data_IF_225265558216
#
_entry.id   IF_225265558216
#
_cell.length_a   1.000
_cell.length_b   1.000
_cell.length_c   1.000
_cell.angle_alpha   90.00
_cell.angle_beta   90.00
_cell.angle_gamma   90.00
#
_symmetry.space_group_name_H-M   'P 1'
#
loop_
_entity.id
_entity.type
_entity.pdbx_description
1 polymer ?
#
# COMPACT_ATOMS: atom_id res chain seq x y z
N UNK A 1 -45.59 45.04 -7.32
CA UNK A 1 -44.35 45.21 -6.85
C UNK A 1 -43.89 44.40 -6.47
N UNK A 2 -42.74 43.85 -5.95
CA UNK A 2 -41.32 42.84 -5.56
C UNK A 2 -42.31 41.65 -5.72
N UNK A 3 -41.64 40.56 -6.21
CA UNK A 3 -39.97 40.11 -6.27
C UNK A 3 -39.60 39.35 -4.79
N UNK A 4 -39.56 38.13 -5.01
CA UNK A 4 -38.83 37.07 -5.69
C UNK A 4 -38.83 35.49 -5.37
N UNK A 5 -38.73 34.85 -6.14
CA UNK A 5 -37.70 33.74 -6.68
C UNK A 5 -37.78 32.37 -5.79
N UNK A 6 -38.65 31.32 -5.48
CA UNK A 6 -37.46 30.18 -5.55
C UNK A 6 -36.55 29.77 -6.26
N UNK A 7 -35.68 28.91 -5.77
CA UNK A 7 -34.66 28.34 -6.36
C UNK A 7 -34.47 26.83 -5.74
N UNK A 8 -34.83 25.98 -6.33
CA UNK A 8 -33.97 24.24 -5.70
C UNK A 8 -32.49 24.47 -6.99
N UNK A 9 -31.66 23.67 -5.18
CA UNK A 9 -30.12 24.08 -5.70
C UNK A 9 -30.06 22.74 -6.20
N UNK A 10 -29.68 22.44 -7.49
CA UNK A 10 -28.97 21.43 -7.99
C UNK A 10 -27.81 21.70 -7.84
N UNK A 11 -27.05 20.38 -7.87
CA UNK A 11 -25.47 20.42 -7.87
C UNK A 11 -25.06 19.52 -8.71
N UNK A 12 -24.80 20.13 -10.13
CA UNK A 12 -24.10 19.45 -11.04
C UNK A 12 -22.36 19.77 -11.32
N UNK A 13 -21.70 19.32 -11.87
CA UNK A 13 -20.58 19.42 -12.56
C UNK A 13 -19.51 19.52 -11.96
N UNK A 14 -18.36 18.38 -11.02
CA UNK A 14 -17.09 18.72 -11.68
C UNK A 14 -16.60 17.62 -12.78
N UNK A 15 -15.96 18.45 -13.95
CA UNK A 15 -15.38 17.57 -14.81
C UNK A 15 -14.07 17.40 -14.20
N UNK A 16 -13.79 16.20 -13.95
CA UNK A 16 -12.33 15.37 -13.96
C UNK A 16 -11.31 16.10 -14.82
N UNK A 17 -10.57 17.49 -15.01
CA UNK A 17 -9.42 17.95 -15.98
C UNK A 17 -9.12 17.03 -16.44
N UNK A 18 -8.67 16.59 -17.90
CA UNK A 18 -7.87 15.98 -18.49
C UNK A 18 -6.58 15.89 -18.37
N UNK A 19 -5.91 16.13 -17.56
CA UNK A 19 -4.24 16.67 -17.57
C UNK A 19 -3.73 15.85 -17.17
N UNK A 20 -3.95 14.39 -16.42
CA UNK A 20 -3.22 13.12 -16.50
C UNK A 20 -2.88 12.74 -17.60
N UNK A 21 -2.54 12.82 -18.53
CA UNK A 21 -1.94 12.06 -19.82
C UNK A 21 -1.01 12.64 -19.86
N UNK A 22 0.72 11.28 -19.95
CA UNK A 22 1.98 11.31 -19.67
C UNK A 22 2.18 12.34 -20.46
N UNK A 23 3.49 12.99 -20.49
CA UNK A 23 3.84 13.81 -22.12
C UNK A 23 3.81 13.07 -23.11
N UNK A 24 3.78 13.42 -24.59
CA UNK A 24 4.22 12.71 -25.38
C UNK A 24 5.89 12.28 -25.50
N UNK A 25 5.78 10.77 -26.11
CA UNK A 25 8.13 10.66 -25.91
C UNK A 25 8.03 11.55 -27.28
N UNK A 26 9.12 12.67 -27.09
CA UNK A 26 9.34 12.72 -28.46
C UNK A 26 10.53 11.69 -29.25
N UNK A 27 9.69 11.15 -30.71
CA UNK A 27 10.57 10.54 -31.12
C UNK A 27 11.63 11.12 -32.09
N UNK A 28 12.93 11.26 -31.97
CA UNK A 28 13.46 11.54 -33.13
C UNK A 28 14.43 9.82 -33.51
N UNK A 29 14.28 10.41 -35.33
CA UNK A 29 14.34 8.86 -35.51
C UNK A 29 16.12 8.46 -35.96
N UNK A 30 16.12 7.32 -36.17
CA UNK A 30 17.20 6.49 -37.08
C UNK A 30 18.27 6.35 -35.83
N UNK A 31 18.34 4.97 -35.74
CA UNK A 31 19.24 4.19 -36.20
C UNK A 31 19.13 2.91 -35.14
N UNK A 32 19.96 1.83 -35.93
CA UNK A 32 20.28 0.56 -35.68
C UNK A 32 18.73 -0.39 -35.22
N UNK A 33 18.60 -1.13 -36.76
CA UNK A 33 17.48 -2.43 -36.71
C UNK A 33 18.03 -3.51 -35.47
N UNK A 34 19.21 -3.51 -35.24
CA UNK A 34 19.47 -5.07 -34.13
C UNK A 34 19.45 -4.18 -32.98
N UNK A 35 18.87 -3.52 -32.49
CA UNK A 35 18.70 -3.03 -30.96
C UNK A 35 16.75 -2.89 -30.97
N UNK A 36 16.01 -3.26 -31.93
CA UNK A 36 15.20 -3.35 -31.93
C UNK A 36 14.42 -4.65 -30.92
N UNK A 37 15.38 -5.60 -31.67
CA UNK A 37 14.70 -7.07 -31.12
C UNK A 37 15.33 -6.80 -29.24
N UNK A 38 16.21 -6.55 -29.21
CA UNK A 38 16.58 -6.62 -27.89
C UNK A 38 16.04 -5.32 -27.06
N UNK A 39 14.71 -4.62 -27.70
CA UNK A 39 14.13 -3.79 -26.72
C UNK A 39 12.75 -4.42 -26.24
N UNK A 40 12.86 -5.18 -26.83
CA UNK A 40 11.11 -6.29 -26.60
C UNK A 40 11.10 -7.22 -25.04
N UNK A 41 12.74 -6.78 -24.70
CA UNK A 41 12.48 -7.86 -23.32
C UNK A 41 12.55 -6.83 -22.21
N UNK A 42 11.73 -6.96 -21.33
CA UNK A 42 11.01 -6.52 -20.20
C UNK A 42 10.01 -5.70 -20.02
N UNK A 43 9.01 -5.53 -20.39
CA UNK A 43 7.85 -5.02 -19.38
C UNK A 43 8.36 -5.67 -18.07
N UNK A 44 9.01 -4.62 -17.02
CA UNK A 44 9.14 -4.52 -15.76
C UNK A 44 7.86 -4.02 -15.33
N UNK A 45 6.95 -5.54 -14.80
CA UNK A 45 5.65 -5.35 -14.30
C UNK A 45 5.76 -4.56 -12.82
N UNK A 46 5.64 -3.23 -12.88
CA UNK A 46 5.88 -2.58 -11.65
C UNK A 46 5.08 -2.43 -10.91
N UNK A 47 5.30 -3.29 -9.73
CA UNK A 47 4.49 -3.74 -8.30
C UNK A 47 3.81 -2.09 -8.14
N UNK A 48 2.29 -2.48 -7.95
CA UNK A 48 1.28 -1.18 -7.77
C UNK A 48 1.65 -1.13 -5.92
N UNK A 49 2.32 -0.68 -4.98
CA UNK A 49 2.25 -0.50 -3.27
C UNK A 49 0.89 1.15 -2.93
N UNK A 50 -0.30 0.47 -2.91
CA UNK A 50 -1.12 1.09 -2.10
C UNK A 50 -1.19 0.92 -0.64
N UNK A 51 -0.96 2.29 0.17
CA UNK A 51 -1.36 2.36 1.22
C UNK A 51 -2.30 2.84 2.14
N UNK A 52 -3.02 2.30 3.00
CA UNK A 52 -4.05 2.17 3.47
C UNK A 52 -4.21 2.73 5.29
N UNK A 53 -4.08 3.87 5.55
CA UNK A 53 -3.57 4.27 6.81
C UNK A 53 -4.60 4.89 7.29
N UNK A 54 -4.86 4.52 8.89
CA UNK A 54 -6.16 4.96 9.91
C UNK A 54 -6.02 4.27 11.14
N UNK A 55 -6.72 4.85 12.42
CA UNK A 55 -7.04 4.21 13.54
C UNK A 55 -7.68 2.80 13.05
N UNK A 56 -8.08 2.20 14.85
CA UNK A 56 -8.51 0.96 14.67
C UNK A 56 -9.82 0.92 14.51
N UNK A 57 -10.21 0.33 14.26
CA UNK A 57 -12.10 0.12 13.74
C UNK A 57 -12.11 0.89 12.21
N UNK A 58 -11.64 1.73 11.92
CA UNK A 58 -11.89 3.23 10.88
C UNK A 58 -12.16 2.53 9.26
N UNK A 59 -12.32 1.15 9.34
CA UNK A 59 -13.27 0.53 8.12
C UNK A 59 -11.79 0.06 7.25
N UNK A 60 -10.67 0.24 7.45
CA UNK A 60 -9.62 -0.08 6.43
C UNK A 60 -9.56 -0.93 5.85
N UNK A 61 -9.69 -2.50 6.43
CA UNK A 61 -9.69 -3.30 6.35
C UNK A 61 -11.24 -3.87 5.20
N UNK A 62 -12.47 -3.35 5.65
CA UNK A 62 -13.40 -3.18 5.13
C UNK A 62 -13.37 -2.38 3.30
N UNK A 63 -12.29 -1.38 3.48
CA UNK A 63 -12.07 -0.84 2.45
C UNK A 63 -11.33 -1.47 1.66
N UNK A 64 -9.95 -1.85 2.02
CA UNK A 64 -9.40 -2.84 1.29
C UNK A 64 -10.32 -4.07 0.48
N UNK A 65 -11.01 -4.95 0.93
CA UNK A 65 -11.70 -5.49 0.82
C UNK A 65 -12.50 -5.27 -0.24
N UNK A 66 -13.06 -4.03 -0.39
CA UNK A 66 -13.68 -3.45 -1.42
C UNK A 66 -13.31 -3.32 -2.57
N UNK A 67 -11.68 -2.77 -2.72
CA UNK A 67 -10.95 -2.37 -3.49
C UNK A 67 -10.76 -4.04 -4.31
N UNK A 68 -10.23 -4.77 -3.47
CA UNK A 68 -9.92 -6.37 -3.89
C UNK A 68 -10.93 -6.86 -4.60
N UNK A 69 -12.24 -6.41 -4.42
CA UNK A 69 -13.44 -7.15 -4.75
C UNK A 69 -13.55 -6.50 -6.38
N UNK A 70 -13.31 -5.24 -6.62
CA UNK A 70 -13.68 -3.93 -7.45
C UNK A 70 -12.50 -4.47 -8.54
N UNK A 71 -11.11 -4.58 -8.16
CA UNK A 71 -10.41 -5.24 -9.27
C UNK A 71 -10.36 -6.74 -9.95
N UNK A 72 -11.22 -7.25 -9.39
CA UNK A 72 -11.67 -8.63 -10.46
C UNK A 72 -10.35 -9.60 -10.33
N UNK A 73 -10.18 -9.90 -11.62
CA UNK A 73 -9.01 -10.92 -11.94
C UNK A 73 -7.73 -10.21 -11.96
N UNK A 74 -7.15 -9.12 -11.69
CA UNK A 74 -6.05 -8.62 -10.91
C UNK A 74 -5.45 -9.37 -9.81
N UNK A 75 -4.76 -9.96 -9.30
CA UNK A 75 -4.14 -10.69 -8.27
C UNK A 75 -3.77 -9.53 -7.67
N UNK A 76 -4.07 -9.24 -6.13
CA UNK A 76 -4.31 -8.48 -4.88
C UNK A 76 -3.12 -9.29 -3.90
N UNK A 77 -2.16 -8.59 -3.06
CA UNK A 77 -2.01 -9.33 -1.95
C UNK A 77 -2.17 -7.96 -0.65
N UNK A 78 -2.57 -8.52 0.46
CA UNK A 78 -3.26 -7.21 1.11
C UNK A 78 -1.96 -7.77 2.37
N UNK A 79 -1.69 -6.68 3.15
CA UNK A 79 -0.59 -7.10 4.05
C UNK A 79 -0.89 -6.22 5.35
N UNK A 80 -1.08 -6.80 6.57
CA UNK A 80 -1.55 -5.73 7.78
C UNK A 80 -0.17 -5.74 8.39
N UNK A 81 0.16 -4.03 8.71
CA UNK A 81 1.31 -3.45 9.65
C UNK A 81 1.39 -4.15 11.12
N UNK A 82 0.00 -5.01 10.77
CA UNK A 82 0.25 -5.47 12.59
C UNK A 82 0.81 -6.84 12.48
N UNK A 83 1.80 -7.34 11.61
CA UNK A 83 2.42 -8.23 11.52
C UNK A 83 3.95 -8.13 11.72
N UNK A 84 3.93 -6.91 11.73
CA UNK A 84 5.42 -6.04 12.33
C UNK A 84 5.20 -5.39 13.36
N UNK A 85 4.63 -5.95 14.33
CA UNK A 85 5.24 -5.58 15.92
C UNK A 85 6.12 -6.60 16.39
N UNK A 86 7.15 -5.84 17.26
CA UNK A 86 7.93 -6.30 18.06
C UNK A 86 7.80 -7.30 19.06
N UNK A 87 6.51 -7.17 19.29
CA UNK A 87 5.93 -8.17 20.52
C UNK A 87 6.70 -7.48 21.99
N UNK A 88 6.36 -7.80 23.36
CA UNK A 88 6.42 -7.70 24.56
C UNK A 88 8.14 -7.87 24.77
N UNK A 89 8.25 -7.64 25.50
CA UNK A 89 9.60 -7.82 26.43
C UNK A 89 9.73 -8.78 27.21
N UNK A 90 10.28 -9.57 27.98
CA UNK A 90 10.06 -9.95 28.64
C UNK A 90 9.57 -9.80 30.58
N UNK A 91 8.86 -9.86 31.08
CA UNK A 91 8.40 -8.82 32.14
C UNK A 91 7.72 -7.47 31.55
N UNK A 92 7.44 -7.13 30.65
CA UNK A 92 6.49 -5.91 30.28
C UNK A 92 4.91 -6.79 30.23
N UNK A 93 3.68 -5.38 30.80
CA UNK A 93 2.86 -5.79 31.20
C UNK A 93 1.94 -5.21 29.56
N UNK A 94 1.22 -6.38 29.21
CA UNK A 94 0.55 -5.57 28.00
C UNK A 94 -0.80 -4.76 28.08
N UNK A 95 -1.34 -4.95 29.14
CA UNK A 95 -2.28 -3.79 29.91
C UNK A 95 -1.48 -2.51 29.75
N UNK A 96 0.01 -2.01 30.43
CA UNK A 96 0.23 -0.77 30.57
C UNK A 96 1.16 -0.25 29.46
N UNK A 97 1.53 -1.33 28.05
CA UNK A 97 2.20 -1.32 26.84
C UNK A 97 1.36 -0.58 25.68
N UNK A 98 1.68 0.54 24.87
CA UNK A 98 1.29 1.31 23.85
C UNK A 98 1.58 0.72 22.62
N UNK A 99 0.24 0.03 22.11
CA UNK A 99 0.57 -0.82 21.17
C UNK A 99 0.31 0.37 19.82
N UNK A 100 0.01 1.51 20.19
CA UNK A 100 0.08 2.47 18.98
C UNK A 100 1.27 3.62 18.75
N UNK A 101 1.87 3.30 19.93
CA UNK A 101 3.19 4.32 19.79
C UNK A 101 4.69 3.32 18.90
N UNK A 102 4.74 4.15 17.72
CA UNK A 102 6.01 3.94 16.67
C UNK A 102 6.78 2.83 17.40
N UNK A 103 7.42 3.11 18.17
CA UNK A 103 8.41 2.00 19.33
C UNK A 103 8.02 0.75 18.56
N UNK A 104 6.80 0.01 19.00
CA UNK A 104 5.67 -1.29 18.95
C UNK A 104 5.95 -1.94 17.61
N UNK A 105 6.23 -0.85 16.66
CA UNK A 105 6.69 -1.40 15.30
C UNK A 105 8.06 -1.94 14.85
N UNK A 106 8.65 -2.76 13.73
CA UNK A 106 9.47 -3.38 13.36
C UNK A 106 9.92 -2.84 11.60
N UNK A 107 10.26 -1.23 12.08
CA UNK A 107 10.17 -0.78 10.67
C UNK A 107 11.48 -1.13 9.99
N UNK A 108 12.00 -1.49 10.36
CA UNK A 108 13.47 -2.44 9.09
C UNK A 108 12.75 -3.56 8.65
N UNK A 109 12.35 -4.30 9.33
CA UNK A 109 12.03 -5.27 9.00
C UNK A 109 11.01 -5.04 7.63
N UNK A 110 9.94 -4.37 8.20
CA UNK A 110 8.69 -3.62 7.99
C UNK A 110 9.12 -2.99 5.93
N UNK A 111 10.37 -2.18 6.51
CA UNK A 111 10.70 -1.26 5.30
C UNK A 111 11.50 -2.57 4.17
N UNK A 112 12.78 -3.37 4.89
CA UNK A 112 12.47 -4.62 3.70
C UNK A 112 11.76 -5.89 2.86
N UNK A 113 10.55 -6.03 3.82
CA UNK A 113 9.73 -6.44 2.74
C UNK A 113 8.95 -6.08 2.47
N UNK A 114 8.70 -4.07 2.19
CA UNK A 114 7.78 -3.56 0.97
C UNK A 114 8.94 -3.36 0.20
N UNK A 115 10.11 -3.08 0.00
CA UNK A 115 11.52 -2.61 -0.85
C UNK A 115 11.24 -4.03 -1.79
N UNK A 116 11.59 -5.05 -0.91
CA UNK A 116 11.40 -6.38 -2.11
C UNK A 116 10.02 -6.67 -2.62
N UNK A 117 9.15 -6.30 -1.99
CA UNK A 117 8.02 -6.92 -2.39
C UNK A 117 7.87 -5.95 -3.93
N UNK A 118 8.33 -4.33 -3.45
CA UNK A 118 8.55 -3.24 -4.92
C UNK A 118 9.37 -3.87 -5.76
N UNK A 119 10.39 -4.30 -5.50
CA UNK A 119 11.47 -5.43 -6.93
C UNK A 119 10.75 -6.45 -7.24
N UNK A 120 9.67 -7.08 -7.17
CA UNK A 120 9.00 -8.07 -7.65
C UNK A 120 9.85 -9.39 -6.73
N UNK A 121 10.15 -9.70 -5.72
CA UNK A 121 10.77 -10.81 -5.06
C UNK A 121 9.59 -11.55 -4.37
N UNK A 122 9.90 -12.08 -3.89
CA UNK A 122 9.52 -13.22 -2.56
C UNK A 122 9.83 -12.73 -0.98
N UNK A 123 9.33 -12.93 0.01
CA UNK A 123 9.49 -12.40 1.15
C UNK A 123 8.48 -13.33 2.21
N UNK A 124 9.12 -13.54 3.45
CA UNK A 124 8.17 -13.94 4.29
C UNK A 124 8.02 -13.01 5.14
N UNK A 125 6.91 -13.03 5.86
CA UNK A 125 6.05 -12.06 6.72
C UNK A 125 5.84 -12.65 8.05
N UNK A 126 6.53 -11.57 8.98
CA UNK A 126 6.34 -12.32 10.51
C UNK A 126 4.65 -12.62 10.67
N UNK A 127 5.05 -13.82 11.65
CA UNK A 127 3.70 -13.68 11.96
C UNK A 127 3.89 -13.20 13.54
N UNK A 128 2.59 -12.26 14.32
CA UNK A 128 2.29 -11.99 15.50
C UNK A 128 0.79 -12.67 15.82
N UNK A 129 1.70 -12.64 17.06
CA UNK A 129 0.33 -13.37 18.03
C UNK A 129 -0.27 -12.40 19.22
N UNK A 130 -1.18 -11.72 18.70
CA UNK A 130 -2.04 -11.29 19.95
C UNK A 130 -2.57 -11.75 20.98
N UNK A 131 -2.76 -12.93 20.99
CA UNK A 131 -2.97 -14.00 22.48
C UNK A 131 -1.99 -13.47 23.42
N UNK A 132 -0.29 -14.21 22.34
CA UNK A 132 0.58 -14.23 23.61
C UNK A 132 1.88 -12.86 23.26
N UNK A 133 1.01 -11.56 22.77
CA UNK A 133 1.53 -10.42 22.54
C UNK A 133 3.34 -10.78 22.11
N UNK A 134 3.26 -11.68 21.22
CA UNK A 134 4.74 -11.55 20.97
C UNK A 134 5.07 -12.23 19.41
N UNK A 135 6.00 -12.12 18.54
CA UNK A 135 6.42 -12.92 17.32
C UNK A 135 6.68 -14.22 17.47
N UNK A 136 5.89 -14.60 16.39
CA UNK A 136 5.99 -16.51 16.53
C UNK A 136 7.41 -16.30 15.79
N UNK A 137 8.90 -16.52 16.14
CA UNK A 137 9.72 -16.85 15.72
C UNK A 137 10.24 -18.21 14.55
N UNK A 138 9.57 -19.13 14.50
CA UNK A 138 9.16 -19.98 13.81
C UNK A 138 8.23 -20.25 12.64
N UNK A 139 7.38 -19.29 12.80
CA UNK A 139 6.07 -18.90 11.96
C UNK A 139 6.56 -17.89 10.72
N UNK A 140 6.28 -17.83 9.33
CA UNK A 140 6.49 -16.75 8.71
C UNK A 140 5.05 -17.02 7.51
N UNK A 141 4.36 -15.97 6.85
CA UNK A 141 3.60 -16.50 5.75
C UNK A 141 4.68 -16.08 4.75
N UNK A 142 4.94 -16.91 3.20
CA UNK A 142 5.14 -16.78 2.19
C UNK A 142 4.31 -16.01 1.75
N UNK A 143 4.88 -15.07 0.68
CA UNK A 143 3.96 -14.11 -0.07
C UNK A 143 5.47 -13.80 -1.78
N UNK A 144 4.78 -13.95 -2.72
CA UNK A 144 5.78 -13.65 -3.75
C UNK A 144 4.66 -12.38 -4.29
N UNK A 145 5.31 -11.10 -4.73
CA UNK A 145 5.17 -10.06 -5.17
C UNK A 145 3.70 -10.05 -6.43
N UNK A 146 2.89 -9.92 -6.15
CA UNK A 146 1.36 -9.39 -6.89
C UNK A 146 1.33 -7.74 -7.91
N UNK A 147 0.85 -7.73 -8.70
CA UNK A 147 0.78 -6.53 -9.36
C UNK A 147 0.18 -4.81 -8.56
N UNK A 148 -0.61 -5.58 -7.64
CA UNK A 148 -0.87 -4.72 -6.82
C UNK A 148 -0.64 -5.07 -5.49
N UNK A 149 -0.26 -4.97 -4.52
CA UNK A 149 -0.03 -5.12 -3.02
C UNK A 149 -0.58 -3.99 -1.88
N UNK A 150 -1.87 -4.22 -1.19
CA UNK A 150 -2.18 -3.32 -0.33
C UNK A 150 -1.49 -3.31 1.21
N UNK A 151 -1.17 -2.13 1.68
CA UNK A 151 -0.74 -2.50 3.41
C UNK A 151 -1.82 -1.55 3.88
N UNK A 152 -2.32 -2.07 4.89
CA UNK A 152 -3.04 -1.51 5.76
C UNK A 152 -2.34 -1.13 7.48
N UNK A 153 -2.59 -0.28 8.10
CA UNK A 153 -2.12 0.02 9.48
C UNK A 153 -2.38 1.42 9.94
N UNK A 154 -2.08 1.15 11.19
CA UNK A 154 -2.58 2.78 11.94
C UNK A 154 -1.70 3.63 11.87
N UNK A 155 -0.42 2.76 11.36
CA UNK A 155 0.90 4.01 11.17
C UNK A 155 1.81 3.79 9.90
N UNK A 156 1.20 3.59 9.40
CA UNK A 156 1.93 2.82 7.87
C UNK A 156 2.82 3.89 7.30
N UNK A 157 2.30 5.11 7.62
CA UNK A 157 3.12 6.49 6.80
C UNK A 157 3.95 6.86 7.92
N UNK A 158 4.35 6.40 9.18
CA UNK A 158 4.89 7.19 10.35
C UNK A 158 6.59 7.49 9.62
N UNK A 159 7.65 6.15 9.25
CA UNK A 159 8.63 6.09 8.78
C UNK A 159 8.67 6.48 7.46
N UNK A 160 9.65 7.63 7.00
CA UNK A 160 9.50 8.36 5.54
C UNK A 160 10.42 7.48 4.77
N UNK A 161 11.26 6.15 4.56
CA UNK A 161 11.58 5.32 4.24
C UNK A 161 10.07 4.55 3.64
N UNK A 162 9.22 4.13 4.93
CA UNK A 162 8.53 3.45 4.22
C UNK A 162 7.41 4.13 3.30
N UNK A 163 6.65 5.14 3.62
CA UNK A 163 5.91 6.47 2.81
C UNK A 163 6.23 6.53 1.63
N UNK A 164 8.04 6.38 1.25
CA UNK A 164 8.23 6.86 -0.04
C UNK A 164 8.55 5.90 -1.11
N UNK A 165 7.97 4.85 -0.73
CA UNK A 165 7.99 3.26 -1.13
C UNK A 165 6.27 3.85 -2.19
N UNK A 166 5.42 4.03 -1.33
CA UNK A 166 3.96 3.83 -1.76
C UNK A 166 3.80 5.64 -3.06
N UNK A 167 2.76 4.02 -4.35
CA UNK A 167 2.51 4.67 -5.60
C UNK A 167 1.35 5.62 -4.89
N UNK A 168 0.57 4.86 -4.28
CA UNK A 168 -0.60 5.76 -3.55
C UNK A 168 -1.00 5.42 -2.19
N UNK A 169 -1.19 6.38 -1.22
CA UNK A 169 -1.38 6.61 0.43
C UNK A 169 -3.06 7.58 0.31
N UNK A 170 -3.34 6.43 0.84
CA UNK A 170 -5.23 7.20 1.74
C UNK A 170 -5.45 7.42 2.98
#
# INVERSE_FOLDING_TARGET
MSGSLGVAGSFEGRKFSETLRPPPIKETAEEDSDNIIKRRGSKTNRIFLLGVCGGTASGKTSVCNRIINDLGDVRVALISMDCFYKGLKKGQDATKYNFDHPDAFDYDIFFKTLSDLAEGGTVDIPVYSFVTHSRLEDQATRMTATPVVIVEGILVFHDARIRDLFNMKV
#
